data_IF_875063708783
#
_entry.id   IF_875063708783
#
_cell.length_a   1.000
_cell.length_b   1.000
_cell.length_c   1.000
_cell.angle_alpha   90.00
_cell.angle_beta   90.00
_cell.angle_gamma   90.00
#
_symmetry.space_group_name_H-M   'P 1'
#
loop_
_entity.id
_entity.type
_entity.pdbx_description
1 polymer ?
#
# COMPACT_ATOMS: atom_id res chain seq x y z
N UNK A 1 9.46 41.18 69.51
CA UNK A 1 8.99 42.68 69.31
C UNK A 1 10.75 43.56 68.71
N UNK A 2 9.71 44.12 67.81
CA UNK A 2 10.34 44.98 67.21
C UNK A 2 11.29 44.89 65.94
N UNK A 3 11.54 45.23 64.71
CA UNK A 3 11.49 46.50 63.89
C UNK A 3 11.88 47.12 62.73
N UNK A 4 11.96 46.72 61.55
CA UNK A 4 11.87 47.88 60.82
C UNK A 4 12.98 48.21 60.01
N UNK A 5 13.00 47.98 59.05
CA UNK A 5 13.29 48.93 57.29
C UNK A 5 14.27 49.73 57.32
N UNK A 6 14.67 49.37 55.87
CA UNK A 6 14.97 50.74 55.09
C UNK A 6 16.94 50.19 54.55
N UNK A 7 17.26 49.34 53.61
CA UNK A 7 17.26 50.02 52.14
C UNK A 7 18.23 51.03 51.83
N UNK A 8 19.09 50.47 50.56
CA UNK A 8 20.12 51.07 50.26
C UNK A 8 20.54 49.63 48.74
N UNK A 9 19.55 50.35 47.49
CA UNK A 9 19.86 50.00 46.20
C UNK A 9 21.38 49.78 46.07
N UNK A 10 21.38 48.72 45.54
CA UNK A 10 22.61 49.06 44.12
C UNK A 10 22.29 48.09 42.82
N UNK A 11 21.48 48.94 41.77
CA UNK A 11 21.35 48.55 40.49
C UNK A 11 22.83 48.00 40.33
N UNK A 12 22.80 47.24 39.27
CA UNK A 12 23.72 46.60 37.92
C UNK A 12 22.69 45.49 37.52
N UNK A 13 21.87 46.06 36.19
CA UNK A 13 22.12 45.63 35.12
C UNK A 13 23.38 44.92 34.45
N UNK A 14 23.19 43.53 34.28
CA UNK A 14 23.56 42.91 33.05
C UNK A 14 22.81 42.59 32.10
N UNK A 15 23.09 43.04 31.31
CA UNK A 15 22.84 43.29 29.52
C UNK A 15 23.35 41.89 29.09
N UNK A 16 22.44 40.70 29.09
CA UNK A 16 23.13 38.93 28.87
C UNK A 16 21.48 39.73 27.13
N UNK A 17 23.04 39.61 26.61
CA UNK A 17 22.60 39.44 24.87
C UNK A 17 21.53 38.51 24.55
N UNK A 18 20.90 38.62 25.04
CA UNK A 18 19.88 37.40 24.09
C UNK A 18 20.09 37.45 22.40
N UNK A 19 20.67 36.98 21.96
CA UNK A 19 21.22 36.48 20.39
C UNK A 19 19.75 36.00 19.87
N UNK A 20 18.50 36.25 19.82
CA UNK A 20 17.64 35.59 18.80
C UNK A 20 18.03 35.03 17.83
N UNK A 21 18.87 33.56 18.14
CA UNK A 21 18.77 32.82 16.85
C UNK A 21 17.76 32.59 16.45
N UNK A 22 16.83 32.97 15.07
CA UNK A 22 16.35 32.97 14.45
C UNK A 22 16.31 31.82 13.77
N UNK A 23 15.78 30.51 15.01
CA UNK A 23 15.87 29.02 14.26
C UNK A 23 14.49 29.06 13.03
N UNK A 24 15.19 29.19 11.80
CA UNK A 24 14.54 29.31 10.68
C UNK A 24 14.40 27.86 10.74
N UNK A 25 13.30 27.36 11.06
CA UNK A 25 13.32 25.97 10.93
C UNK A 25 12.88 25.81 9.39
N UNK A 26 14.49 25.21 8.50
CA UNK A 26 13.83 24.30 7.45
C UNK A 26 12.73 23.55 7.38
N UNK A 27 11.70 23.97 7.30
CA UNK A 27 11.01 22.83 6.58
C UNK A 27 11.24 22.93 5.38
N UNK A 28 12.07 21.64 5.49
CA UNK A 28 11.85 20.87 3.99
C UNK A 28 10.75 20.84 3.70
N UNK A 29 10.37 21.58 2.95
CA UNK A 29 9.24 21.31 1.90
C UNK A 29 9.89 20.17 1.20
N UNK A 30 8.30 19.36 1.70
CA UNK A 30 8.03 17.99 1.22
C UNK A 30 7.89 18.42 -0.54
N UNK A 31 9.49 17.79 -1.37
CA UNK A 31 9.29 17.97 -2.40
C UNK A 31 8.35 17.43 -3.03
N UNK A 32 7.53 18.15 -3.99
CA UNK A 32 6.03 17.50 -4.54
C UNK A 32 6.72 15.91 -4.84
N UNK A 33 6.41 14.89 -3.93
CA UNK A 33 6.47 13.94 -4.71
C UNK A 33 6.01 13.24 -5.82
N UNK A 34 6.26 13.57 -6.95
CA UNK A 34 6.27 13.39 -8.11
C UNK A 34 6.34 11.31 -7.99
N UNK A 35 5.29 10.90 -7.68
CA UNK A 35 5.68 9.33 -7.97
C UNK A 35 6.07 9.05 -9.35
N UNK A 36 6.77 8.26 -9.79
CA UNK A 36 6.66 8.00 -11.12
C UNK A 36 5.57 7.04 -11.48
N UNK A 37 4.67 7.87 -11.99
CA UNK A 37 3.31 7.01 -13.10
C UNK A 37 3.41 5.84 -14.20
N UNK A 38 3.70 5.20 -14.50
CA UNK A 38 3.70 3.78 -15.13
C UNK A 38 2.26 3.84 -15.82
N UNK A 39 2.46 3.32 -16.99
CA UNK A 39 0.89 2.62 -18.21
C UNK A 39 1.00 0.91 -17.39
N UNK A 40 -0.40 0.99 -16.87
CA UNK A 40 -0.87 -0.42 -16.34
C UNK A 40 -1.28 -0.89 -18.05
N UNK A 41 -0.95 -1.88 -18.84
CA UNK A 41 -1.62 -2.45 -19.76
C UNK A 41 -2.95 -2.93 -19.29
N UNK A 42 -3.25 -3.80 -18.40
CA UNK A 42 -4.20 -4.27 -18.31
C UNK A 42 -5.57 -3.25 -17.35
N UNK A 43 -5.44 -1.75 -17.33
CA UNK A 43 -6.49 -0.91 -17.43
C UNK A 43 -5.99 0.67 -17.00
N UNK A 44 -6.82 1.21 -16.90
CA UNK A 44 -6.71 2.43 -16.62
C UNK A 44 -6.78 3.31 -15.68
N UNK A 45 -6.41 2.63 -14.30
CA UNK A 45 -5.75 3.12 -12.78
C UNK A 45 -4.57 3.81 -13.17
N UNK A 46 -4.63 4.99 -12.68
CA UNK A 46 -3.44 5.67 -12.49
C UNK A 46 -2.34 4.52 -11.86
N UNK A 47 -1.45 4.30 -12.42
CA UNK A 47 -0.48 3.44 -11.47
C UNK A 47 1.15 3.71 -11.56
N UNK A 48 1.32 3.80 -10.13
CA UNK A 48 2.95 4.27 -9.59
C UNK A 48 3.68 3.46 -9.20
N UNK A 49 4.83 3.86 -9.36
CA UNK A 49 6.03 2.92 -9.14
C UNK A 49 6.40 3.60 -7.39
N UNK A 50 6.39 2.85 -6.38
CA UNK A 50 7.49 3.23 -5.12
C UNK A 50 8.42 2.09 -4.89
N UNK A 51 10.18 2.76 -4.56
CA UNK A 51 11.33 1.92 -4.37
C UNK A 51 11.01 0.63 -4.16
N UNK A 52 10.37 0.52 -2.97
CA UNK A 52 9.98 -0.97 -2.21
C UNK A 52 8.60 -0.42 -1.05
N UNK A 53 7.68 -1.85 -1.27
CA UNK A 53 6.54 -1.46 -0.23
C UNK A 53 6.20 -3.17 0.56
N UNK A 54 5.67 -3.30 1.73
CA UNK A 54 6.09 -4.29 2.21
C UNK A 54 4.74 -5.66 0.71
N UNK A 55 3.93 -5.26 0.80
CA UNK A 55 2.97 -6.07 -0.08
C UNK A 55 3.38 -6.38 -1.26
N UNK A 56 4.58 -5.52 -2.13
CA UNK A 56 5.10 -5.51 -3.65
C UNK A 56 4.08 -4.88 -4.80
N UNK A 57 2.53 -5.27 -4.10
CA UNK A 57 1.78 -4.13 -4.74
C UNK A 57 0.69 -3.94 -4.05
N UNK A 58 -0.17 -3.00 -4.29
CA UNK A 58 -1.49 -2.58 -3.42
C UNK A 58 -2.30 -1.72 -4.89
N UNK A 59 -3.53 -1.97 -4.28
CA UNK A 59 -5.02 -1.41 -4.91
C UNK A 59 -5.74 -0.65 -3.51
N UNK A 60 -5.55 0.78 -3.95
CA UNK A 60 -6.14 1.53 -3.31
C UNK A 60 -6.99 3.20 -3.76
N UNK A 61 -7.12 3.60 -2.95
CA UNK A 61 -7.94 5.15 -3.39
C UNK A 61 -7.32 6.72 -2.64
N UNK A 62 -7.37 7.37 -3.77
CA UNK A 62 -6.97 8.74 -3.08
C UNK A 62 -8.15 9.44 -1.77
N UNK A 63 -7.85 10.07 -1.01
CA UNK A 63 -8.68 10.84 -0.53
C UNK A 63 -9.87 11.97 -1.72
N UNK A 64 -9.76 11.58 -3.03
CA UNK A 64 -10.69 12.34 -3.70
C UNK A 64 -11.71 10.86 -4.03
N UNK A 65 -11.35 9.78 -3.91
CA UNK A 65 -11.98 8.42 -4.25
C UNK A 65 -11.80 7.98 -5.94
N UNK A 66 -10.18 8.65 -6.03
CA UNK A 66 -10.17 8.29 -7.57
C UNK A 66 -9.18 7.10 -7.47
N UNK A 67 -8.98 5.80 -8.15
CA UNK A 67 -8.65 4.52 -8.10
C UNK A 67 -6.84 4.79 -8.29
N UNK A 68 -6.06 4.15 -7.36
CA UNK A 68 -4.79 3.77 -7.30
C UNK A 68 -4.37 2.56 -7.16
N UNK A 69 -2.83 2.48 -8.06
CA UNK A 69 -2.41 0.89 -8.17
C UNK A 69 -0.86 1.70 -7.49
N UNK A 70 -0.27 1.03 -6.79
CA UNK A 70 1.13 0.95 -6.43
C UNK A 70 1.68 0.22 -6.01
N UNK A 71 3.21 -0.02 -7.05
CA UNK A 71 3.74 -1.46 -7.57
C UNK A 71 5.12 -1.02 -6.84
N UNK A 72 5.80 -2.21 -6.41
CA UNK A 72 7.60 -2.12 -5.97
C UNK A 72 8.17 -2.12 -7.40
N UNK A 73 8.88 -1.19 -7.16
CA UNK A 73 10.32 -1.00 -8.25
C UNK A 73 11.17 -2.01 -8.21
N UNK A 74 11.76 -2.63 -6.56
CA UNK A 74 11.82 -3.88 -6.81
C UNK A 74 11.96 -4.98 -7.52
N UNK A 75 10.17 -5.02 -7.31
CA UNK A 75 9.32 -6.35 -7.78
C UNK A 75 9.60 -6.38 -9.68
N UNK A 76 9.17 -4.98 -10.16
CA UNK A 76 9.48 -4.33 -11.31
C UNK A 76 10.61 -4.91 -12.21
N UNK A 77 11.39 -4.91 -11.28
CA UNK A 77 13.13 -4.61 -11.76
C UNK A 77 13.70 -6.13 -11.91
N UNK A 78 13.54 -7.22 -10.93
CA UNK A 78 13.76 -8.21 -10.71
C UNK A 78 13.11 -9.27 -10.88
N UNK A 79 11.53 -9.21 -11.39
CA UNK A 79 11.19 -10.21 -11.90
C UNK A 79 10.08 -9.87 -12.86
N UNK A 80 10.15 -9.42 -14.40
CA UNK A 80 9.14 -8.87 -14.92
C UNK A 80 7.90 -9.37 -15.13
N UNK A 81 8.46 -11.06 -15.19
CA UNK A 81 7.09 -11.42 -15.57
C UNK A 81 6.09 -11.52 -14.12
N UNK A 82 6.82 -12.02 -13.34
CA UNK A 82 5.74 -11.49 -12.27
C UNK A 82 5.24 -10.26 -11.62
N UNK A 83 5.76 -9.25 -12.51
CA UNK A 83 5.44 -7.62 -12.15
C UNK A 83 4.14 -7.37 -12.97
N UNK A 84 3.79 -8.39 -14.16
CA UNK A 84 3.20 -7.96 -15.54
C UNK A 84 1.84 -8.84 -14.40
N UNK A 85 2.02 -9.77 -13.46
CA UNK A 85 0.65 -10.73 -12.88
C UNK A 85 0.44 -9.54 -11.68
N UNK A 86 1.27 -8.77 -10.89
CA UNK A 86 1.09 -7.88 -9.78
C UNK A 86 0.03 -7.15 -10.78
N UNK A 87 0.05 -6.25 -11.48
CA UNK A 87 -0.33 -5.01 -12.30
C UNK A 87 -1.54 -5.62 -13.33
N UNK A 88 -1.77 -7.39 -13.48
CA UNK A 88 -3.17 -7.66 -14.05
C UNK A 88 -3.70 -7.58 -12.23
N UNK A 89 -3.40 -8.38 -11.67
CA UNK A 89 -4.14 -8.69 -10.16
C UNK A 89 -4.21 -7.36 -9.73
N UNK A 90 -3.86 -6.37 -9.09
CA UNK A 90 -4.43 -5.10 -8.50
C UNK A 90 -5.00 -4.52 -9.19
N UNK A 91 -5.22 -4.29 -11.25
CA UNK A 91 -6.30 -4.02 -11.60
C UNK A 91 -6.96 -4.71 -11.75
N UNK A 92 -7.58 -6.21 -11.26
CA UNK A 92 -8.72 -6.82 -11.14
C UNK A 92 -9.26 -6.57 -9.52
N UNK A 93 -8.51 -6.16 -8.55
CA UNK A 93 -9.41 -5.46 -7.27
C UNK A 93 -9.96 -4.00 -7.23
N UNK A 94 -9.48 -3.07 -8.57
CA UNK A 94 -10.51 -2.24 -9.02
C UNK A 94 -11.59 -2.32 -9.79
N UNK A 95 -11.37 -3.25 -10.88
CA UNK A 95 -12.41 -3.61 -11.74
C UNK A 95 -13.65 -4.54 -10.81
N UNK A 96 -13.06 -5.13 -9.72
CA UNK A 96 -14.12 -6.67 -9.41
C UNK A 96 -14.67 -5.28 -7.84
N UNK A 97 -14.17 -4.18 -8.24
CA UNK A 97 -14.92 -2.93 -6.90
C UNK A 97 -14.59 -3.53 -5.92
N UNK A 98 -13.32 -4.32 -5.44
CA UNK A 98 -12.85 -5.06 -4.41
C UNK A 98 -12.40 -3.64 -3.26
N UNK A 99 -11.56 -2.86 -3.71
CA UNK A 99 -11.16 -1.54 -3.13
C UNK A 99 -12.36 -0.48 -2.55
N UNK A 100 -13.50 -0.50 -3.31
CA UNK A 100 -14.69 0.58 -2.75
C UNK A 100 -15.16 -0.71 -1.63
N UNK A 101 -15.39 -1.42 -1.99
CA UNK A 101 -16.14 -2.43 -1.09
C UNK A 101 -15.64 -2.45 0.16
N UNK A 102 -14.12 -2.37 0.51
CA UNK A 102 -13.49 -2.35 1.94
C UNK A 102 -13.42 -0.74 2.42
N UNK A 103 -13.64 -0.04 1.26
CA UNK A 103 -13.75 1.49 1.75
C UNK A 103 -15.40 1.99 2.55
N UNK A 104 -16.13 1.10 1.97
CA UNK A 104 -17.60 1.13 2.13
C UNK A 104 -17.99 0.07 3.73
N UNK A 105 -17.57 -1.15 3.46
CA UNK A 105 -17.84 -1.88 4.58
C UNK A 105 -16.80 -1.79 5.63
N UNK A 106 -16.05 -1.46 6.18
CA UNK A 106 -15.25 -1.43 7.54
C UNK A 106 -15.53 -0.18 8.46
N UNK A 107 -16.02 0.97 7.66
CA UNK A 107 -16.31 2.03 8.87
C UNK A 107 -17.50 2.35 9.50
N UNK A 108 -18.28 0.86 9.48
CA UNK A 108 -19.47 0.93 10.51
C UNK A 108 -19.32 -0.65 11.33
N UNK A 109 -18.54 -1.15 11.13
CA UNK A 109 -18.45 -2.20 12.21
C UNK A 109 -17.87 -2.14 13.53
N UNK A 110 -18.65 -2.44 14.40
CA UNK A 110 -18.27 -2.54 15.76
C UNK A 110 -17.13 -3.37 15.74
N UNK A 111 -17.10 -3.52 17.51
CA UNK A 111 -14.95 -4.48 17.34
C UNK A 111 -15.41 -5.49 17.05
N UNK A 112 -16.02 -6.42 16.65
CA UNK A 112 -15.69 -7.50 16.03
C UNK A 112 -15.11 -7.83 14.48
N UNK A 113 -14.38 -6.72 14.13
CA UNK A 113 -14.27 -7.07 12.35
C UNK A 113 -13.38 -8.09 12.02
N UNK A 114 -13.02 -8.69 12.27
CA UNK A 114 -12.36 -10.09 12.26
C UNK A 114 -12.63 -11.14 11.82
N UNK A 115 -14.04 -11.32 11.93
CA UNK A 115 -14.65 -12.97 11.34
C UNK A 115 -15.41 -12.79 9.96
N UNK A 116 -15.74 -11.48 9.57
CA UNK A 116 -16.46 -10.92 8.87
C UNK A 116 -15.14 -10.98 7.58
N UNK A 117 -13.97 -9.92 7.65
CA UNK A 117 -13.02 -9.75 6.89
C UNK A 117 -12.25 -10.56 6.31
N UNK A 118 -11.84 -11.79 7.42
CA UNK A 118 -10.79 -12.94 6.70
C UNK A 118 -11.75 -13.41 5.54
N UNK A 119 -12.40 -14.25 5.48
CA UNK A 119 -13.39 -14.64 4.62
C UNK A 119 -13.87 -13.57 3.11
N UNK A 120 -14.17 -12.67 3.61
CA UNK A 120 -14.34 -11.33 2.28
C UNK A 120 -13.20 -11.14 1.31
N UNK A 121 -11.83 -10.82 2.64
CA UNK A 121 -10.28 -11.24 2.06
C UNK A 121 -10.15 -11.74 1.06
N UNK A 122 -9.89 -13.14 1.43
CA UNK A 122 -10.22 -14.30 0.98
C UNK A 122 -10.68 -14.91 -0.20
N UNK A 123 -12.21 -14.33 -0.18
CA UNK A 123 -12.61 -14.19 -1.50
C UNK A 123 -12.51 -13.49 -2.59
N UNK A 124 -11.94 -11.79 -2.17
CA UNK A 124 -11.11 -11.17 -2.80
C UNK A 124 -10.06 -11.50 -3.65
N UNK A 125 -9.35 -12.17 -2.91
CA UNK A 125 -7.76 -12.33 -3.48
C UNK A 125 -7.87 -13.57 -4.87
N UNK A 126 -8.96 -14.57 -4.31
CA UNK A 126 -9.26 -15.67 -5.14
C UNK A 126 -9.68 -15.47 -6.75
N UNK A 127 -10.95 -14.05 -6.22
CA UNK A 127 -11.47 -13.54 -7.48
C UNK A 127 -10.54 -12.46 -8.37
N UNK A 128 -9.59 -11.94 -7.81
CA UNK A 128 -8.79 -11.45 -8.19
C UNK A 128 -7.49 -12.20 -9.25
N UNK A 129 -7.06 -13.34 -8.24
CA UNK A 129 -6.05 -14.28 -8.78
C UNK A 129 -6.94 -14.47 -10.39
N UNK A 130 -7.84 -14.61 -10.43
CA UNK A 130 -8.60 -15.80 -11.52
C UNK A 130 -8.78 -14.57 -12.42
N UNK A 131 -9.34 -13.11 -12.43
CA UNK A 131 -9.50 -12.19 -13.05
C UNK A 131 -8.05 -11.81 -13.80
N UNK A 132 -7.10 -11.59 -12.98
CA UNK A 132 -5.70 -11.61 -13.73
C UNK A 132 -5.38 -12.50 -14.68
N UNK A 133 -5.47 -13.73 -14.65
CA UNK A 133 -5.43 -15.39 -15.32
C UNK A 133 -6.14 -14.99 -16.74
N UNK A 134 -7.13 -14.59 -16.76
CA UNK A 134 -8.49 -14.21 -17.70
C UNK A 134 -7.20 -12.88 -18.66
N UNK A 135 -6.98 -11.58 -17.75
CA UNK A 135 -6.53 -10.59 -18.55
C UNK A 135 -5.15 -11.47 -19.37
N UNK A 136 -4.11 -12.19 -18.21
CA UNK A 136 -3.06 -12.45 -19.12
C UNK A 136 -2.81 -13.03 -20.16
N UNK A 137 -4.12 -14.02 -20.17
CA UNK A 137 -4.40 -15.16 -21.25
C UNK A 137 -4.92 -14.33 -22.45
N UNK A 138 -5.93 -12.96 -22.20
CA UNK A 138 -5.86 -12.59 -23.49
C UNK A 138 -5.06 -11.57 -23.92
N UNK A 139 -3.71 -11.36 -23.66
CA UNK A 139 -2.40 -10.80 -23.62
C UNK A 139 -1.60 -11.94 -24.29
N UNK A 140 -1.72 -13.06 -24.01
CA UNK A 140 -0.44 -13.86 -24.41
C UNK A 140 0.18 -13.99 -23.53
N UNK A 141 0.13 -14.11 -22.12
CA UNK A 141 1.76 -13.63 -21.15
C UNK A 141 1.47 -15.14 -20.17
N UNK A 142 1.53 -16.00 -20.88
CA UNK A 142 1.51 -17.14 -19.91
C UNK A 142 2.68 -17.58 -18.60
N UNK A 143 3.96 -16.57 -19.61
CA UNK A 143 5.17 -16.85 -18.65
C UNK A 143 5.04 -15.80 -17.36
N UNK A 144 3.79 -14.90 -17.03
CA UNK A 144 3.05 -14.03 -16.17
C UNK A 144 2.60 -14.84 -14.98
N UNK A 145 1.34 -15.68 -16.09
CA UNK A 145 0.63 -16.51 -15.06
C UNK A 145 1.37 -17.76 -14.62
N UNK A 146 2.50 -18.25 -14.81
CA UNK A 146 3.36 -18.82 -14.32
C UNK A 146 4.26 -18.48 -13.12
N UNK A 147 4.62 -17.04 -13.40
CA UNK A 147 5.27 -16.45 -12.42
C UNK A 147 4.46 -16.52 -11.05
N UNK A 148 3.46 -16.09 -11.26
CA UNK A 148 2.28 -15.45 -10.44
C UNK A 148 1.96 -16.89 -9.56
N UNK A 149 1.82 -18.16 -10.15
CA UNK A 149 2.01 -19.73 -9.14
C UNK A 149 2.95 -19.38 -8.16
N UNK A 150 3.86 -19.61 -9.61
CA UNK A 150 5.48 -19.75 -8.32
C UNK A 150 5.97 -18.96 -7.71
N UNK A 151 5.16 -17.47 -7.27
CA UNK A 151 5.28 -17.07 -6.45
C UNK A 151 4.54 -17.02 -4.73
N UNK A 152 3.64 -17.29 -5.73
CA UNK A 152 2.77 -18.13 -4.40
C UNK A 152 2.97 -19.29 -4.07
N UNK A 153 2.90 -19.89 -4.50
CA UNK A 153 3.87 -21.59 -4.18
C UNK A 153 5.16 -20.92 -3.11
N UNK A 154 6.02 -20.09 -3.83
CA UNK A 154 6.95 -19.75 -2.73
C UNK A 154 6.58 -18.93 -0.95
N UNK A 155 5.39 -18.59 -1.47
CA UNK A 155 4.51 -18.52 0.58
C UNK A 155 4.23 -19.32 1.28
N UNK A 156 4.05 -20.60 0.09
CA UNK A 156 3.31 -22.35 1.34
C UNK A 156 2.59 -21.82 1.61
N UNK A 157 2.38 -22.24 2.84
CA UNK A 157 1.26 -22.18 3.60
C UNK A 157 1.03 -21.09 4.73
N UNK A 158 1.82 -20.35 4.43
CA UNK A 158 1.81 -18.92 5.20
C UNK A 158 0.90 -18.00 4.23
N UNK A 159 0.03 -17.55 5.49
CA UNK A 159 -1.14 -16.01 4.66
C UNK A 159 -0.08 -15.07 3.71
N UNK A 160 -0.17 -14.34 2.36
CA UNK A 160 0.34 -13.57 1.69
C UNK A 160 0.18 -12.03 2.62
N UNK A 161 -0.72 -12.25 3.61
CA UNK A 161 -0.80 -10.96 4.25
C UNK A 161 -2.03 -10.90 5.58
N UNK A 162 -2.13 -10.10 5.86
CA UNK A 162 -3.25 -10.26 7.47
C UNK A 162 -4.28 -10.46 6.57
N UNK A 163 -4.65 -11.63 7.12
CA UNK A 163 -6.48 -12.41 6.79
C UNK A 163 -6.03 -12.63 5.65
N UNK A 164 -4.81 -12.61 4.33
CA UNK A 164 -5.07 -13.08 3.68
C UNK A 164 -5.28 -14.99 3.27
N UNK A 165 -5.60 -15.05 1.65
CA UNK A 165 -5.25 -16.53 1.84
C UNK A 165 -4.14 -16.87 1.78
N UNK A 166 -3.81 -18.34 2.10
CA UNK A 166 -2.12 -18.97 1.83
C UNK A 166 -1.66 -18.67 0.46
N UNK A 167 -0.44 -18.85 0.72
CA UNK A 167 0.45 -18.54 -0.91
C UNK A 167 0.13 -20.06 -1.62
N UNK A 168 0.03 -21.36 -1.13
CA UNK A 168 -0.61 -22.92 -1.57
C UNK A 168 -1.91 -22.89 -2.21
N UNK A 169 -2.83 -21.83 -1.17
CA UNK A 169 -3.85 -22.09 -2.05
C UNK A 169 -4.46 -20.87 -2.97
N UNK A 170 -3.58 -19.42 -3.02
CA UNK A 170 -3.58 -18.63 -4.22
C UNK A 170 -2.71 -19.27 -5.36
N UNK A 171 -1.57 -20.41 -5.19
CA UNK A 171 -1.28 -21.04 -6.59
C UNK A 171 -2.11 -21.94 -7.26
N UNK A 172 -2.54 -23.27 -6.10
CA UNK A 172 -3.58 -23.58 -7.00
C UNK A 172 -4.75 -23.20 -7.03
N UNK A 173 -5.47 -22.09 -6.85
CA UNK A 173 -6.55 -20.87 -7.62
C UNK A 173 -6.24 -21.13 -9.23
N UNK A 174 -4.64 -20.07 -8.84
CA UNK A 174 -4.08 -19.51 -9.89
C UNK A 174 -4.32 -20.98 -11.18
N UNK A 175 -3.65 -21.45 -11.01
CA UNK A 175 -3.18 -23.03 -11.80
C UNK A 175 -4.95 -23.55 -11.98
N UNK A 176 -6.03 -23.67 -11.44
CA UNK A 176 -7.52 -24.07 -11.49
C UNK A 176 -7.86 -23.23 -12.76
N UNK A 177 -7.87 -21.89 -12.42
CA UNK A 177 -8.15 -20.95 -13.64
C UNK A 177 -7.04 -20.96 -14.62
N UNK A 178 -5.92 -21.07 -14.70
CA UNK A 178 -5.34 -21.10 -15.74
C UNK A 178 -6.00 -22.47 -16.68
N UNK A 179 -5.91 -23.15 -16.30
CA UNK A 179 -6.83 -24.51 -16.88
C UNK A 179 -8.17 -24.57 -17.98
N UNK A 180 -9.56 -23.58 -16.55
CA UNK A 180 -10.47 -22.88 -17.10
C UNK A 180 -10.05 -22.57 -18.56
N UNK A 181 -11.32 -23.04 -19.44
CA UNK A 181 -11.48 -23.00 -21.07
C UNK A 181 -12.47 -21.50 -21.08
#
# INVERSE_FOLDING_TARGET
MNGGRNMRLLFLLTATALTLGVFRSDRTEARPMWLPEIENPYCKVATFVLPSIPEQAASLTDDAGEGMIVVSGSAMSKTPAYSHFLLAHECCHHTLGHVSMLKKGLGHMGPQPFFYIKPALRKMELEADCCAVKLLKATHEEDSILAGENAMTAFGDEPTGAYYPTGSERAANIAACAEAK
#
